data_IF_467003001226
#
_entry.id   IF_467003001226
#
_cell.length_a   1.000
_cell.length_b   1.000
_cell.length_c   1.000
_cell.angle_alpha   90.00
_cell.angle_beta   90.00
_cell.angle_gamma   90.00
#
_symmetry.space_group_name_H-M   'P 1'
#
loop_
_entity.id
_entity.type
_entity.pdbx_description
1 polymer ?
#
# COMPACT_ATOMS: atom_id res chain seq x y z
N UNK A 1 20.97 -6.88 6.15
CA UNK A 1 20.17 -6.27 6.08
C UNK A 1 19.25 -6.24 7.02
N UNK A 2 18.58 -4.84 7.38
CA UNK A 2 17.76 -4.75 8.85
C UNK A 2 16.11 -5.14 8.19
N UNK A 3 15.61 -5.88 9.03
CA UNK A 3 13.91 -6.33 8.81
C UNK A 3 13.16 -4.76 8.59
N UNK A 4 12.47 -4.83 7.21
CA UNK A 4 12.09 -3.31 7.13
C UNK A 4 10.66 -3.44 7.94
N UNK A 5 10.17 -2.29 8.48
CA UNK A 5 9.29 -2.45 9.80
C UNK A 5 7.99 -2.78 9.51
N UNK A 6 7.21 -3.66 10.53
CA UNK A 6 5.97 -3.85 10.00
C UNK A 6 5.07 -2.60 10.09
N UNK A 7 5.45 -0.90 9.93
CA UNK A 7 4.50 0.10 9.98
C UNK A 7 4.35 0.51 8.57
N UNK A 8 5.75 -0.14 7.72
CA UNK A 8 5.90 0.47 6.27
C UNK A 8 4.36 -0.22 5.78
N UNK A 9 3.87 -0.34 5.62
CA UNK A 9 2.31 -0.89 5.23
C UNK A 9 1.15 0.32 5.31
N UNK A 10 1.11 0.66 7.21
CA UNK A 10 0.77 1.91 7.52
C UNK A 10 1.37 2.82 6.91
N UNK A 11 2.46 3.29 6.60
CA UNK A 11 2.93 4.51 5.89
C UNK A 11 2.58 4.27 4.18
N UNK A 12 2.83 3.36 3.60
CA UNK A 12 2.42 3.00 2.37
C UNK A 12 0.73 3.99 2.39
N UNK A 13 -0.48 3.18 3.28
CA UNK A 13 -1.26 3.57 3.22
C UNK A 13 -1.52 4.96 3.44
N UNK A 14 -1.24 5.83 3.85
CA UNK A 14 -0.88 7.33 4.30
C UNK A 14 -0.46 8.07 2.94
N UNK A 15 0.55 7.87 2.41
CA UNK A 15 1.05 7.86 0.50
C UNK A 15 0.05 7.88 -0.04
N UNK A 16 -0.91 6.74 -0.39
CA UNK A 16 -2.34 6.76 -0.97
C UNK A 16 -3.13 7.55 -0.66
N UNK A 17 -3.41 7.78 0.68
CA UNK A 17 -4.52 8.80 1.23
C UNK A 17 -4.16 10.33 0.57
N UNK A 18 -2.84 10.28 0.84
CA UNK A 18 -2.48 11.92 0.29
C UNK A 18 -2.18 11.76 -1.29
N UNK A 19 -2.39 10.91 -1.94
CA UNK A 19 -2.05 10.93 -3.19
C UNK A 19 -3.49 11.25 -3.76
N UNK A 20 -4.62 10.02 -2.71
CA UNK A 20 -5.77 10.43 -3.38
C UNK A 20 -6.51 12.07 -2.89
N UNK A 21 -6.32 12.20 -2.38
CA UNK A 21 -6.53 13.77 -1.70
C UNK A 21 -6.28 14.68 -2.91
N UNK A 22 -5.15 14.78 -3.46
CA UNK A 22 -4.33 15.12 -4.33
C UNK A 22 -5.05 15.59 -5.63
N UNK A 23 -5.28 14.20 -5.95
CA UNK A 23 -5.81 13.57 -7.45
C UNK A 23 -7.59 14.26 -7.22
N UNK A 24 -8.02 14.06 -6.20
CA UNK A 24 -9.72 14.84 -5.51
C UNK A 24 -9.59 16.25 -5.91
N UNK A 25 -8.59 17.34 -5.77
CA UNK A 25 -8.00 18.21 -5.99
C UNK A 25 -8.24 18.38 -7.21
N UNK A 26 -7.28 17.77 -7.83
CA UNK A 26 -7.02 18.10 -9.44
C UNK A 26 -8.11 17.76 -10.22
N UNK A 27 -8.90 16.94 -9.81
CA UNK A 27 -10.37 16.51 -10.70
C UNK A 27 -11.16 17.43 -10.18
N UNK A 28 -11.44 18.22 -9.15
CA UNK A 28 -12.60 19.21 -8.86
C UNK A 28 -11.93 20.67 -10.01
N UNK A 29 -10.47 20.75 -9.87
CA UNK A 29 -9.98 21.74 -11.24
C UNK A 29 -10.19 21.73 -12.48
N UNK A 30 -10.00 20.46 -12.48
CA UNK A 30 -10.01 20.14 -14.54
C UNK A 30 -11.85 19.79 -14.73
N UNK A 31 -12.71 19.05 -13.85
CA UNK A 31 -14.22 19.78 -13.58
C UNK A 31 -14.37 21.32 -14.01
N UNK A 32 -13.99 21.94 -13.23
CA UNK A 32 -14.81 23.61 -13.55
C UNK A 32 -14.33 24.46 -15.14
N UNK A 33 -12.60 23.77 -15.17
CA UNK A 33 -12.05 24.05 -16.74
C UNK A 33 -12.78 23.35 -17.67
N UNK A 34 -13.30 22.45 -17.30
CA UNK A 34 -14.89 22.30 -18.20
C UNK A 34 -15.91 22.63 -18.40
N UNK A 35 -16.22 23.22 -17.28
CA UNK A 35 -17.66 23.83 -17.23
C UNK A 35 -17.50 25.23 -17.21
N UNK A 36 -15.94 25.95 -17.32
CA UNK A 36 -15.76 27.31 -17.84
C UNK A 36 -16.13 27.27 -19.24
N UNK A 37 -17.35 27.79 -19.96
CA UNK A 37 -17.19 28.09 -21.52
C UNK A 37 -17.16 29.22 -21.93
N UNK A 38 -15.43 28.73 -22.44
CA UNK A 38 -14.48 30.01 -23.14
C UNK A 38 -13.08 30.47 -22.35
N UNK A 39 -13.47 30.16 -21.10
CA UNK A 39 -12.04 30.72 -20.36
C UNK A 39 -11.20 30.29 -20.71
N UNK A 40 -10.99 28.79 -20.29
CA UNK A 40 -10.05 27.81 -20.02
C UNK A 40 -9.06 27.59 -21.07
N UNK A 41 -7.82 27.93 -21.23
CA UNK A 41 -6.97 27.36 -22.33
C UNK A 41 -6.60 25.93 -22.47
N UNK A 42 -7.16 25.93 -23.95
CA UNK A 42 -6.97 24.36 -24.36
C UNK A 42 -5.52 23.48 -23.73
N UNK A 43 -4.93 24.35 -23.62
CA UNK A 43 -3.29 23.73 -22.83
C UNK A 43 -3.59 24.00 -21.67
N UNK A 44 -3.94 24.45 -20.54
CA UNK A 44 -4.43 24.21 -19.46
C UNK A 44 -5.48 22.96 -18.45
N UNK A 45 -6.13 22.44 -20.13
CA UNK A 45 -7.15 21.53 -19.89
C UNK A 45 -6.00 20.26 -20.57
N UNK A 46 -5.65 20.45 -21.49
CA UNK A 46 -4.57 19.08 -21.61
C UNK A 46 -3.78 18.69 -20.47
N UNK A 47 -2.97 19.84 -19.99
CA UNK A 47 -1.95 19.68 -18.40
C UNK A 47 -2.95 18.86 -17.31
N UNK A 48 -4.08 19.43 -17.29
CA UNK A 48 -4.77 19.11 -15.88
C UNK A 48 -5.57 17.58 -16.28
N UNK A 49 -5.35 17.60 -17.44
CA UNK A 49 -5.98 15.89 -17.50
C UNK A 49 -4.77 15.07 -17.94
N UNK A 50 -4.11 14.92 -18.38
CA UNK A 50 -2.62 14.49 -18.39
C UNK A 50 -1.83 14.60 -16.98
N UNK A 51 -1.99 15.35 -15.69
CA UNK A 51 -1.88 15.40 -15.02
C UNK A 51 -2.59 14.05 -13.57
N UNK A 52 -3.77 14.62 -13.69
CA UNK A 52 -4.97 13.67 -13.23
C UNK A 52 -4.43 12.25 -13.52
N UNK A 53 -4.37 12.05 -15.11
CA UNK A 53 -4.45 10.75 -15.46
C UNK A 53 -2.94 9.94 -14.63
N UNK A 54 -2.21 11.27 -14.53
CA UNK A 54 -0.44 10.12 -14.43
C UNK A 54 -0.88 9.79 -12.16
N UNK A 55 -1.94 10.85 -11.95
CA UNK A 55 -1.40 10.95 -10.35
C UNK A 55 -2.84 9.55 -10.33
N UNK A 56 -3.65 9.27 -10.97
CA UNK A 56 -4.63 8.30 -10.91
C UNK A 56 -4.34 6.90 -10.93
N UNK A 57 -2.70 6.52 -12.18
CA UNK A 57 -1.80 5.60 -12.44
C UNK A 57 -0.61 5.33 -11.31
N UNK A 58 -0.63 6.24 -10.66
CA UNK A 58 0.35 5.95 -9.62
C UNK A 58 -0.19 5.54 -8.41
N UNK A 59 -1.49 6.04 -7.96
CA UNK A 59 -2.23 5.17 -7.17
C UNK A 59 -2.51 3.77 -7.25
N UNK A 60 -3.24 3.63 -8.67
CA UNK A 60 -3.31 2.00 -9.17
C UNK A 60 -2.14 1.30 -8.97
N UNK A 61 -0.91 1.49 -9.01
CA UNK A 61 0.85 1.18 -8.70
C UNK A 61 0.58 0.41 -7.24
N UNK A 62 0.19 2.04 -6.67
CA UNK A 62 0.66 1.92 -5.04
C UNK A 62 -0.14 0.53 -4.48
N UNK A 63 -1.72 0.71 -4.88
CA UNK A 63 -2.59 0.02 -4.63
C UNK A 63 -2.06 -1.50 -5.26
N UNK A 64 -1.76 -1.97 -6.04
CA UNK A 64 -0.98 -3.08 -6.26
C UNK A 64 -0.05 -3.46 -5.52
N UNK A 65 0.78 -2.68 -5.45
CA UNK A 65 2.04 -3.28 -4.57
C UNK A 65 1.62 -3.77 -2.59
N UNK A 66 0.66 -2.85 -2.51
CA UNK A 66 -0.16 -2.93 -0.85
C UNK A 66 -0.49 -3.87 -1.07
N UNK A 67 -1.50 -4.32 -2.12
CA UNK A 67 -2.63 -5.96 -1.79
C UNK A 67 -1.06 -7.06 -2.16
N UNK A 68 -0.37 -6.98 -2.81
CA UNK A 68 0.99 -7.85 -2.88
C UNK A 68 1.58 -7.89 -1.79
N UNK A 69 1.88 -7.02 -0.72
CA UNK A 69 2.55 -6.91 0.17
C UNK A 69 1.49 -7.66 1.72
N UNK A 70 -0.05 -7.30 1.22
CA UNK A 70 -1.11 -8.23 2.08
C UNK A 70 -1.08 -9.28 1.72
N UNK A 71 -1.22 -9.68 0.86
CA UNK A 71 -1.01 -11.42 0.73
C UNK A 71 0.12 -12.11 1.35
N UNK A 72 1.06 -11.39 0.83
CA UNK A 72 2.40 -12.13 1.17
C UNK A 72 1.99 -12.13 2.96
N UNK A 73 2.01 -11.58 2.91
CA UNK A 73 1.61 -11.40 5.02
C UNK A 73 0.34 -12.42 5.37
N UNK A 74 -0.13 -12.59 4.41
CA UNK A 74 -1.97 -13.74 4.74
C UNK A 74 -0.86 -14.91 4.43
N UNK A 75 0.16 -15.02 3.52
CA UNK A 75 0.89 -16.30 3.45
C UNK A 75 1.78 -16.98 4.78
N UNK A 76 2.17 -16.09 5.29
CA UNK A 76 3.54 -16.02 5.90
C UNK A 76 2.25 -16.27 7.95
N UNK A 77 1.03 -15.53 7.28
CA UNK A 77 0.22 -15.85 8.80
C UNK A 77 -0.18 -17.15 8.28
N UNK A 78 -0.83 -17.60 7.60
CA UNK A 78 -1.25 -19.08 7.44
C UNK A 78 -0.32 -20.13 8.27
N UNK A 79 1.27 -20.00 6.93
CA UNK A 79 2.09 -21.26 7.74
C UNK A 79 2.31 -21.27 8.85
N UNK A 80 2.06 -20.17 9.60
CA UNK A 80 2.42 -20.28 11.03
C UNK A 80 1.24 -20.76 12.02
N UNK A 81 0.10 -20.27 11.37
CA UNK A 81 -1.24 -20.93 12.23
C UNK A 81 -1.02 -22.49 11.87
N UNK A 82 -0.71 -22.70 11.03
CA UNK A 82 -0.71 -24.41 10.28
C UNK A 82 -0.03 -24.82 11.54
N UNK A 83 1.70 -24.22 11.01
CA UNK A 83 2.75 -25.05 12.09
C UNK A 83 2.59 -25.08 13.61
N UNK A 84 1.65 -24.02 14.12
CA UNK A 84 1.22 -23.77 15.42
C UNK A 84 0.10 -25.29 15.54
N UNK A 85 -0.85 -25.07 14.66
CA UNK A 85 -1.81 -26.49 14.96
C UNK A 85 -1.35 -27.74 14.71
N UNK A 86 0.33 -28.31 14.42
CA UNK A 86 0.64 -29.48 14.09
C UNK A 86 1.68 -29.62 15.20
N UNK A 87 1.43 -28.79 16.77
CA UNK A 87 2.62 -29.02 17.43
C UNK A 87 1.96 -30.27 18.55
N UNK A 88 2.53 -31.14 18.56
CA UNK A 88 2.36 -32.56 19.36
C UNK A 88 3.46 -31.77 20.95
N UNK A 89 3.10 -32.10 21.93
CA UNK A 89 3.91 -31.86 23.03
C UNK A 89 5.45 -32.20 22.89
N UNK A 90 5.86 -32.92 22.11
CA UNK A 90 8.09 -32.82 21.54
C UNK A 90 7.73 -31.70 20.92
N UNK A 91 6.99 -30.66 20.36
CA UNK A 91 7.59 -29.92 19.57
C UNK A 91 7.61 -28.64 20.27
N UNK A 92 7.07 -28.56 21.34
CA UNK A 92 7.21 -27.53 21.93
C UNK A 92 8.27 -26.91 22.61
N UNK A 93 9.25 -27.85 23.17
CA UNK A 93 10.56 -27.86 23.10
C UNK A 93 11.24 -27.36 21.95
N UNK A 94 11.04 -27.59 20.60
CA UNK A 94 11.87 -26.90 19.38
C UNK A 94 11.30 -25.62 19.04
N UNK A 95 10.03 -25.15 19.38
CA UNK A 95 9.26 -23.92 19.61
C UNK A 95 10.08 -23.10 20.04
N UNK A 96 10.21 -23.36 21.47
CA UNK A 96 11.50 -22.83 22.27
C UNK A 96 12.95 -22.45 22.08
N UNK A 97 13.32 -23.56 21.32
CA UNK A 97 14.55 -23.44 21.15
C UNK A 97 14.83 -22.05 19.94
N UNK A 98 14.14 -22.47 19.09
CA UNK A 98 13.78 -21.32 17.95
C UNK A 98 13.03 -19.85 18.50
N UNK A 99 12.18 -19.84 19.37
CA UNK A 99 12.18 -18.50 19.91
C UNK A 99 13.46 -17.87 20.66
N UNK A 100 13.89 -18.92 21.25
CA UNK A 100 15.24 -18.20 21.90
C UNK A 100 16.48 -18.11 21.27
N UNK A 101 16.22 -18.31 19.94
CA UNK A 101 17.59 -18.24 18.97
C UNK A 101 17.02 -17.09 17.72
N UNK A 102 15.98 -17.23 17.50
CA UNK A 102 15.55 -15.98 16.76
C UNK A 102 14.99 -15.00 17.15
N UNK A 103 14.81 -14.87 18.57
CA UNK A 103 14.67 -13.22 19.22
C UNK A 103 16.12 -12.66 20.02
N UNK A 104 16.99 -11.69 19.20
CA UNK A 104 17.82 -10.93 19.58
C UNK A 104 17.46 -10.11 21.09
N UNK A 105 18.10 -10.25 22.38
CA UNK A 105 17.95 -9.12 23.00
C UNK A 105 17.58 -8.05 22.76
#
# INVERSE_FOLDING_TARGET
MSMEDPFFVVKGSEEVEKAVHAAQSLHHRWSELLQEGGGASKEEVDWTTNELRNSLRSIEWDLEDLDETISILHLLSQEHAVFSSHITHEDQTILILMLCYYTPF
#
